data_IF_012449204094
#
_entry.id   IF_012449204094
#
_cell.length_a   1.000
_cell.length_b   1.000
_cell.length_c   1.000
_cell.angle_alpha   90.00
_cell.angle_beta   90.00
_cell.angle_gamma   90.00
#
_symmetry.space_group_name_H-M   'P 1'
#
loop_
_entity.id
_entity.type
_entity.pdbx_description
1 polymer ?
#
# COMPACT_ATOMS: atom_id res chain seq x y z
N UNK A 1 8.30 20.17 14.56
CA UNK A 1 9.09 19.01 14.07
C UNK A 1 8.26 19.03 12.73
N UNK A 2 9.14 18.16 11.70
CA UNK A 2 9.16 18.72 10.58
C UNK A 2 8.52 17.45 9.80
N UNK A 3 8.41 16.84 8.94
CA UNK A 3 7.75 15.79 7.72
C UNK A 3 9.09 15.65 6.91
N UNK A 4 9.48 14.21 6.81
CA UNK A 4 10.18 13.80 5.74
C UNK A 4 9.38 12.32 5.20
N UNK A 5 9.26 12.97 3.57
CA UNK A 5 9.05 11.83 2.84
C UNK A 5 9.68 10.77 2.33
N UNK A 6 10.49 9.45 2.70
CA UNK A 6 11.22 8.22 2.49
C UNK A 6 10.88 7.84 1.50
N UNK A 7 9.94 7.84 0.74
CA UNK A 7 9.88 6.90 -0.58
C UNK A 7 7.79 7.25 -0.99
N UNK A 8 7.85 7.47 -2.48
CA UNK A 8 6.77 7.64 -2.69
C UNK A 8 6.34 6.40 -4.30
N UNK A 9 4.99 6.77 -4.27
CA UNK A 9 5.25 5.88 -6.18
C UNK A 9 5.41 7.03 -6.94
N UNK A 10 6.31 6.48 -8.70
CA UNK A 10 6.16 7.09 -9.52
C UNK A 10 5.55 7.71 -10.13
N UNK A 11 4.43 6.29 -10.52
CA UNK A 11 2.85 5.76 -10.96
C UNK A 11 1.85 6.17 -10.53
N UNK A 12 1.39 4.85 -9.79
CA UNK A 12 -0.09 4.58 -9.13
C UNK A 12 -0.01 4.08 -7.46
N UNK A 13 -1.05 4.76 -7.27
CA UNK A 13 -1.49 3.92 -5.84
C UNK A 13 -1.51 2.49 -5.93
N UNK A 14 -0.84 1.67 -4.80
CA UNK A 14 -1.32 0.21 -4.57
C UNK A 14 -2.49 -0.07 -4.94
N UNK A 15 -3.57 0.90 -4.12
CA UNK A 15 -4.94 0.21 -4.11
C UNK A 15 -5.96 0.01 -5.47
N UNK A 16 -5.54 1.06 -5.89
CA UNK A 16 -6.00 1.29 -7.68
C UNK A 16 -5.01 0.42 -8.27
N UNK A 17 -3.67 -0.57 -8.51
CA UNK A 17 -3.38 -1.86 -8.99
C UNK A 17 -4.42 -2.89 -8.61
N UNK A 18 -4.51 -3.26 -7.36
CA UNK A 18 -5.57 -4.20 -6.88
C UNK A 18 -6.82 -4.21 -7.85
N UNK A 19 -7.84 -2.74 -7.30
CA UNK A 19 -8.84 -2.51 -8.58
C UNK A 19 -8.63 -2.85 -9.78
N UNK A 20 -7.62 -2.76 -10.34
CA UNK A 20 -7.39 -2.92 -11.66
C UNK A 20 -7.39 -4.35 -12.16
N UNK A 21 -6.59 -5.36 -10.99
CA UNK A 21 -6.58 -6.11 -11.31
C UNK A 21 -7.53 -7.32 -11.12
N UNK A 22 -8.06 -6.64 -10.33
CA UNK A 22 -9.91 -7.52 -9.66
C UNK A 22 -10.38 -7.40 -11.11
N UNK A 23 -10.49 -6.12 -11.58
CA UNK A 23 -11.74 -6.06 -13.05
C UNK A 23 -11.08 -6.73 -14.19
N UNK A 24 -9.87 -6.97 -14.28
CA UNK A 24 -9.19 -7.55 -15.19
C UNK A 24 -9.38 -9.29 -15.04
N UNK A 25 -9.66 -9.72 -14.04
CA UNK A 25 -9.95 -11.33 -13.83
C UNK A 25 -11.33 -11.56 -13.71
N UNK A 26 -11.75 -10.19 -13.71
CA UNK A 26 -13.33 -10.78 -13.21
C UNK A 26 -13.95 -10.99 -12.35
N UNK A 27 -13.46 -10.95 -10.88
CA UNK A 27 -13.41 -10.90 -9.51
C UNK A 27 -14.98 -10.70 -9.18
N UNK A 28 -16.12 -11.09 -8.87
CA UNK A 28 -17.44 -10.24 -8.41
C UNK A 28 -16.97 -9.99 -6.98
N UNK A 29 -17.27 -8.82 -6.16
CA UNK A 29 -17.18 -8.01 -5.27
C UNK A 29 -17.66 -7.58 -4.47
N UNK A 30 -19.44 -7.61 -4.83
CA UNK A 30 -20.75 -8.02 -4.21
C UNK A 30 -20.63 -6.86 -3.41
N UNK A 31 -20.91 -5.50 -3.51
CA UNK A 31 -20.41 -4.09 -3.13
C UNK A 31 -19.76 -3.87 -2.19
N UNK A 32 -18.35 -4.98 -1.96
CA UNK A 32 -17.23 -4.00 -1.32
C UNK A 32 -16.12 -3.84 -2.57
N UNK A 33 -15.36 -2.90 -1.85
CA UNK A 33 -13.93 -2.29 -2.94
C UNK A 33 -13.56 -3.57 -3.89
N UNK A 34 -13.09 -3.36 -5.15
CA UNK A 34 -13.27 -4.35 -5.81
C UNK A 34 -11.69 -5.25 -5.26
N UNK A 35 -10.49 -4.54 -4.83
CA UNK A 35 -9.24 -4.90 -4.27
C UNK A 35 -9.75 -5.87 -2.92
N UNK A 36 -10.53 -5.48 -2.46
CA UNK A 36 -11.02 -6.07 -1.22
C UNK A 36 -11.57 -7.63 -1.35
N UNK A 37 -12.35 -7.68 -2.63
CA UNK A 37 -12.78 -8.76 -3.25
C UNK A 37 -11.53 -9.63 -3.55
N UNK A 38 -10.46 -8.79 -4.52
CA UNK A 38 -9.24 -9.80 -4.59
C UNK A 38 -8.74 -10.78 -3.86
N UNK A 39 -8.32 -9.94 -2.88
CA UNK A 39 -8.04 -10.75 -1.19
C UNK A 39 -8.86 -11.28 -1.13
N UNK A 40 -10.18 -11.50 -0.83
CA UNK A 40 -11.02 -13.19 -0.04
C UNK A 40 -10.97 -13.78 -1.53
N UNK A 41 -10.35 -13.43 -2.74
CA UNK A 41 -10.44 -14.62 -3.93
C UNK A 41 -9.20 -15.09 -3.81
N UNK A 42 -8.40 -14.47 -3.42
CA UNK A 42 -6.63 -15.30 -2.99
C UNK A 42 -6.76 -15.63 -1.19
N UNK A 43 -7.47 -15.54 -0.50
CA UNK A 43 -7.81 -16.27 0.63
C UNK A 43 -8.85 -17.60 0.54
N UNK A 44 -9.95 -17.55 -0.50
CA UNK A 44 -11.11 -18.64 -0.30
C UNK A 44 -10.03 -19.79 -1.24
N UNK A 45 -9.39 -19.67 -2.19
CA UNK A 45 -8.44 -20.61 -2.40
C UNK A 45 -7.43 -21.37 -2.06
N UNK A 46 -7.70 -20.81 -0.70
CA UNK A 46 -6.49 -21.66 0.56
C UNK A 46 -8.10 -22.70 0.82
N UNK A 47 -8.77 -22.02 1.42
CA UNK A 47 -10.08 -22.94 2.22
C UNK A 47 -10.18 -24.68 1.41
N UNK A 48 -10.48 -23.94 -0.02
CA UNK A 48 -10.95 -25.02 -0.69
C UNK A 48 -10.14 -26.39 -1.05
N UNK A 49 -8.81 -26.10 -0.36
CA UNK A 49 -7.54 -27.64 -0.38
C UNK A 49 -7.00 -26.99 -1.77
N UNK A 50 -6.84 -25.94 -2.13
CA UNK A 50 -6.06 -26.01 -3.53
C UNK A 50 -4.82 -25.40 -2.50
N UNK A 51 -3.85 -25.66 -1.77
CA UNK A 51 -3.33 -25.59 -1.17
C UNK A 51 -1.75 -26.12 -1.85
N UNK A 52 -2.08 -27.86 -2.00
CA UNK A 52 -1.39 -28.70 -3.11
C UNK A 52 -1.22 -28.57 -4.13
N UNK A 53 -1.84 -27.03 -4.90
CA UNK A 53 -1.94 -25.99 -6.28
C UNK A 53 -0.14 -25.16 -5.57
N UNK A 54 1.25 -26.10 -5.32
CA UNK A 54 2.71 -25.84 -5.64
C UNK A 54 2.33 -25.45 -7.32
N UNK A 55 1.70 -24.48 -7.66
CA UNK A 55 2.11 -24.05 -9.05
C UNK A 55 2.23 -24.50 -10.08
N UNK A 56 1.62 -26.08 -10.54
CA UNK A 56 2.21 -27.18 -11.28
C UNK A 56 2.12 -26.94 -12.63
N UNK A 57 1.24 -25.08 -12.45
CA UNK A 57 2.02 -24.11 -13.92
C UNK A 57 3.22 -23.07 -13.48
N UNK A 58 3.95 -22.91 -14.10
CA UNK A 58 4.42 -22.13 -14.17
C UNK A 58 4.59 -20.96 -13.65
N UNK A 59 5.66 -20.58 -12.84
CA UNK A 59 5.11 -19.57 -11.61
C UNK A 59 5.15 -18.07 -12.50
N UNK A 60 3.64 -17.90 -12.56
CA UNK A 60 3.68 -16.54 -13.19
C UNK A 60 4.29 -15.17 -12.41
N UNK A 61 5.58 -15.01 -13.00
CA UNK A 61 6.64 -14.42 -12.75
C UNK A 61 6.35 -12.67 -12.92
N UNK A 62 5.99 -11.97 -11.92
CA UNK A 62 5.58 -10.68 -11.77
C UNK A 62 7.09 -9.82 -11.85
N UNK A 63 7.06 -8.91 -12.39
CA UNK A 63 8.23 -8.13 -12.92
C UNK A 63 8.37 -7.24 -11.09
N UNK A 64 10.05 -7.43 -10.48
CA UNK A 64 10.39 -6.41 -9.59
C UNK A 64 10.94 -5.75 -9.80
N UNK A 65 9.79 -4.41 -9.82
CA UNK A 65 10.11 -2.60 -9.99
C UNK A 65 10.74 -2.30 -8.53
N UNK A 66 11.47 -1.30 -8.81
CA UNK A 66 12.13 -0.29 -8.05
C UNK A 66 12.82 -0.76 -6.84
N UNK A 67 13.78 -2.18 -7.12
CA UNK A 67 14.33 -2.90 -6.19
C UNK A 67 15.36 -2.25 -5.70
N UNK A 68 15.60 -1.98 -4.13
CA UNK A 68 16.43 -0.82 -3.61
C UNK A 68 16.46 0.19 -3.22
N UNK A 69 15.44 0.63 -4.05
CA UNK A 69 14.97 2.14 -4.43
C UNK A 69 13.96 2.92 -3.26
N UNK A 70 13.58 3.27 -2.59
CA UNK A 70 12.74 4.01 -1.82
C UNK A 70 11.74 4.87 -2.65
N UNK A 71 11.35 3.98 -3.94
CA UNK A 71 10.51 4.55 -4.40
C UNK A 71 9.55 3.27 -4.76
N UNK A 72 8.14 3.48 -5.05
CA UNK A 72 7.04 2.61 -5.23
C UNK A 72 7.00 2.43 -6.95
N UNK A 73 6.46 1.56 -7.45
CA UNK A 73 5.90 1.57 -9.02
C UNK A 73 5.42 0.16 -9.30
N UNK A 74 3.31 0.39 -9.35
CA UNK A 74 2.72 -0.62 -9.57
C UNK A 74 2.17 -0.53 -10.89
N UNK A 75 2.43 -0.20 -11.68
CA UNK A 75 1.47 0.04 -13.12
C UNK A 75 2.16 -1.86 -13.92
N UNK A 76 3.63 -1.22 -13.60
CA UNK A 76 4.08 -2.69 -14.40
C UNK A 76 3.35 -4.60 -13.74
N UNK A 77 2.91 -4.50 -12.96
CA UNK A 77 2.24 -5.53 -12.13
C UNK A 77 1.18 -5.22 -12.78
N UNK A 78 0.33 -4.23 -13.07
CA UNK A 78 -0.95 -4.70 -13.09
C UNK A 78 -1.25 -5.19 -15.07
N UNK A 79 -0.38 -4.05 -15.79
CA UNK A 79 0.33 -4.21 -17.05
C UNK A 79 0.75 -6.02 -17.49
N UNK A 80 1.34 -6.37 -16.26
CA UNK A 80 1.75 -7.93 -16.57
C UNK A 80 0.69 -9.02 -16.52
N UNK A 81 -0.20 -8.43 -15.25
CA UNK A 81 -1.57 -9.32 -15.48
C UNK A 81 -2.39 -9.26 -16.62
N UNK A 82 -2.70 -7.96 -17.71
CA UNK A 82 -3.49 -7.76 -18.52
C UNK A 82 -2.70 -8.53 -20.06
N UNK A 83 -1.38 -8.25 -20.20
CA UNK A 83 -0.59 -9.42 -21.08
C UNK A 83 -0.66 -10.63 -20.99
N UNK A 84 -0.98 -11.27 -19.69
CA UNK A 84 -1.09 -13.00 -19.12
C UNK A 84 -2.19 -13.26 -19.92
N UNK A 85 -3.38 -12.10 -19.61
CA UNK A 85 -4.54 -12.59 -19.78
C UNK A 85 -4.97 -12.29 -21.42
N UNK A 86 -4.51 -11.23 -22.20
CA UNK A 86 -4.79 -11.48 -23.08
C UNK A 86 -4.11 -12.16 -24.14
N UNK A 87 -2.84 -13.17 -23.12
CA UNK A 87 -2.20 -14.06 -24.58
C UNK A 87 -3.16 -15.10 -23.93
N UNK A 88 -3.49 -15.89 -22.79
CA UNK A 88 -4.30 -16.41 -23.08
C UNK A 88 -5.82 -16.70 -23.58
N UNK A 89 -6.27 -15.38 -23.79
CA UNK A 89 -7.65 -15.32 -24.48
C UNK A 89 -7.42 -15.61 -25.99
N UNK A 90 -5.61 -15.32 -26.10
CA UNK A 90 -5.57 -15.37 -27.70
C UNK A 90 -5.46 -17.32 -28.14
N UNK A 91 -4.95 -18.14 -26.88
CA UNK A 91 -5.14 -19.23 -27.16
C UNK A 91 -6.15 -19.97 -26.87
N UNK A 92 -6.90 -19.24 -26.33
CA UNK A 92 -8.19 -20.47 -25.82
C UNK A 92 -9.10 -19.78 -27.13
N UNK A 93 -9.54 -20.27 -28.06
CA UNK A 93 -10.08 -19.59 -29.52
C UNK A 93 -12.24 -19.59 -28.77
N UNK A 94 -12.26 -20.43 -27.35
CA UNK A 94 -13.49 -20.54 -26.27
C UNK A 94 -13.49 -20.82 -25.46
N UNK A 95 -13.35 -19.70 -24.29
CA UNK A 95 -13.73 -20.14 -22.71
C UNK A 95 -12.87 -18.77 -22.62
N UNK A 96 -13.06 -18.56 -21.17
CA UNK A 96 -12.30 -17.02 -20.15
C UNK A 96 -11.53 -17.89 -19.32
N UNK A 97 -10.50 -16.98 -19.17
CA UNK A 97 -9.51 -17.89 -18.12
C UNK A 97 -10.44 -18.43 -17.16
N UNK A 98 -9.89 -20.06 -16.75
CA UNK A 98 -10.07 -20.63 -15.68
C UNK A 98 -10.02 -20.45 -14.25
N UNK A 99 -10.47 -20.82 -13.38
CA UNK A 99 -10.38 -20.17 -12.16
C UNK A 99 -9.26 -20.36 -11.44
N UNK A 100 -8.82 -21.61 -11.42
CA UNK A 100 -7.45 -21.78 -11.06
C UNK A 100 -6.12 -20.53 -11.45
N UNK A 101 -6.41 -19.97 -13.10
CA UNK A 101 -5.74 -19.88 -13.83
C UNK A 101 -5.93 -18.19 -12.71
N UNK A 102 -6.88 -17.96 -12.92
CA UNK A 102 -7.68 -16.39 -11.87
C UNK A 102 -6.88 -16.25 -10.67
N UNK A 103 -6.98 -17.39 -9.96
CA UNK A 103 -6.25 -17.78 -8.70
C UNK A 103 -4.67 -17.65 -8.61
N UNK A 104 -4.22 -18.15 -9.39
CA UNK A 104 -2.73 -18.17 -9.72
C UNK A 104 -2.25 -16.56 -10.08
N UNK A 105 -2.97 -15.82 -10.73
CA UNK A 105 -2.33 -14.89 -11.37
C UNK A 105 -2.83 -13.40 -10.31
N UNK A 106 -3.85 -13.30 -9.43
CA UNK A 106 -4.27 -13.27 -8.29
C UNK A 106 -3.15 -13.08 -7.12
N UNK A 107 -2.81 -14.14 -7.03
CA UNK A 107 -1.96 -14.73 -5.89
C UNK A 107 -0.36 -14.08 -5.85
N UNK A 108 0.04 -13.89 -7.41
CA UNK A 108 1.11 -13.73 -7.61
C UNK A 108 1.44 -12.22 -7.24
N UNK A 109 0.24 -11.66 -8.17
CA UNK A 109 0.20 -9.95 -7.67
C UNK A 109 0.13 -9.86 -6.47
N UNK A 110 -0.65 -10.34 -5.68
CA UNK A 110 -0.52 -10.00 -4.44
C UNK A 110 0.82 -9.65 -3.68
N UNK A 111 1.42 -10.91 -4.04
CA UNK A 111 2.49 -11.50 -3.57
C UNK A 111 3.77 -10.17 -4.18
N UNK A 112 3.59 -10.06 -5.40
CA UNK A 112 4.21 -9.07 -6.18
C UNK A 112 4.28 -7.39 -5.67
N UNK A 113 3.04 -7.23 -5.17
CA UNK A 113 3.03 -5.64 -5.00
C UNK A 113 2.69 -5.83 -3.53
N UNK A 114 2.54 -6.64 -2.43
CA UNK A 114 2.77 -6.55 -0.99
C UNK A 114 4.24 -6.55 -0.88
N UNK A 115 5.07 -7.72 -1.14
CA UNK A 115 6.45 -7.84 -1.52
C UNK A 115 7.61 -6.43 -1.70
N UNK A 116 6.59 -5.58 -3.03
CA UNK A 116 7.05 -4.52 -2.86
C UNK A 116 7.09 -3.24 -1.66
N UNK A 117 6.18 -3.49 -1.05
CA UNK A 117 5.90 -2.80 0.27
C UNK A 117 6.46 -2.89 1.37
N UNK A 118 6.90 -4.25 1.61
CA UNK A 118 7.57 -4.78 2.57
C UNK A 118 9.18 -4.35 2.33
N UNK A 119 9.49 -4.57 1.15
CA UNK A 119 11.03 -3.98 0.90
C UNK A 119 11.12 -2.94 0.90
N UNK A 120 10.52 -1.79 1.30
CA UNK A 120 10.65 -0.03 1.10
C UNK A 120 10.58 0.07 2.51
N UNK A 121 9.42 -0.40 3.00
CA UNK A 121 9.75 -0.50 4.94
C UNK A 121 10.84 -1.07 5.49
N UNK A 122 11.54 -1.92 5.02
CA UNK A 122 12.73 -2.34 5.52
C UNK A 122 13.69 -1.37 4.96
N UNK A 123 13.77 -0.92 3.99
CA UNK A 123 14.50 -0.01 3.18
C UNK A 123 14.36 1.36 3.83
N UNK A 124 13.21 1.98 4.28
CA UNK A 124 13.35 3.10 5.21
C UNK A 124 13.48 2.83 6.83
N UNK A 125 13.03 1.39 7.12
CA UNK A 125 13.97 1.51 8.78
C UNK A 125 15.30 1.35 8.32
N UNK A 126 16.02 0.76 7.46
CA UNK A 126 17.45 1.30 7.42
C UNK A 126 18.33 2.03 7.20
N UNK A 127 17.46 3.43 6.33
CA UNK A 127 17.76 4.38 6.16
C UNK A 127 18.04 5.09 7.43
N UNK A 128 16.30 5.26 7.99
CA UNK A 128 16.37 5.64 9.19
C UNK A 128 17.50 5.60 10.77
N UNK A 129 17.85 4.05 10.58
CA UNK A 129 19.14 3.78 11.57
C UNK A 129 20.35 4.30 10.97
N UNK A 130 20.54 4.20 10.06
CA UNK A 130 21.78 4.77 9.41
C UNK A 130 22.06 6.56 9.88
N UNK A 131 21.60 7.28 10.17
CA UNK A 131 20.41 8.81 10.31
C UNK A 131 20.38 8.72 11.64
N UNK A 132 20.91 7.73 12.76
CA UNK A 132 20.40 7.71 13.98
C UNK A 132 19.58 7.71 14.23
N UNK A 133 17.87 7.40 13.58
CA UNK A 133 16.82 7.58 14.19
C UNK A 133 16.08 6.25 14.32
N UNK A 134 16.05 6.10 15.29
CA UNK A 134 15.60 4.47 15.92
C UNK A 134 14.09 4.49 15.87
N UNK A 135 13.44 3.77 14.86
CA UNK A 135 11.98 3.53 14.59
C UNK A 135 11.21 2.83 15.46
N UNK A 136 10.24 3.01 16.21
CA UNK A 136 9.61 2.17 16.97
C UNK A 136 8.33 1.43 17.00
N UNK A 137 7.43 2.64 15.76
CA UNK A 137 6.57 2.09 15.63
C UNK A 137 5.82 2.13 13.88
N UNK A 138 5.14 1.18 13.40
CA UNK A 138 5.06 1.57 11.86
C UNK A 138 3.53 1.48 11.53
N UNK A 139 2.78 2.74 11.42
CA UNK A 139 1.82 3.04 11.39
C UNK A 139 1.02 2.72 9.51
N UNK A 140 0.51 1.96 9.72
CA UNK A 140 -0.19 1.69 8.03
C UNK A 140 -2.02 2.34 8.09
N UNK A 141 -1.90 3.35 7.64
CA UNK A 141 -3.12 4.08 6.66
C UNK A 141 -3.70 3.83 5.53
N UNK A 142 -4.69 4.11 5.18
CA UNK A 142 -5.06 3.65 3.89
C UNK A 142 -6.38 2.25 3.60
N UNK A 143 -6.91 2.32 2.11
CA UNK A 143 -7.97 1.10 2.09
C UNK A 143 -7.18 0.16 2.71
N UNK A 144 -6.10 -0.33 1.56
CA UNK A 144 -5.00 -1.67 1.26
C UNK A 144 -4.83 -2.01 2.81
N UNK A 145 -4.76 -1.01 3.53
CA UNK A 145 -4.11 -1.35 5.37
C UNK A 145 -5.11 -2.15 5.64
N UNK A 146 -6.54 -2.56 5.11
CA UNK A 146 -7.43 -3.32 5.51
C UNK A 146 -7.22 -4.81 5.38
N UNK A 147 -6.13 -5.32 4.49
CA UNK A 147 -5.84 -6.19 3.76
C UNK A 147 -5.11 -7.23 4.67
N UNK A 148 -5.74 -8.53 4.91
CA UNK A 148 -5.36 -9.33 6.43
C UNK A 148 -3.53 -10.11 5.18
N UNK A 149 -3.33 -10.16 4.42
CA UNK A 149 -2.44 -10.60 3.95
C UNK A 149 -1.18 -9.60 4.13
N UNK A 150 -1.54 -8.26 3.78
CA UNK A 150 -0.21 -7.18 3.86
C UNK A 150 0.07 -7.06 5.20
N UNK A 151 -1.00 -7.01 6.22
CA UNK A 151 -1.08 -6.86 7.40
C UNK A 151 0.25 -8.52 8.84
N UNK A 152 -0.01 -9.59 7.59
CA UNK A 152 0.41 -10.65 8.39
C UNK A 152 1.61 -10.35 7.45
N UNK A 153 2.36 -10.02 6.49
CA UNK A 153 3.31 -9.91 5.84
C UNK A 153 4.10 -8.95 6.86
N UNK A 154 3.61 -7.63 6.74
CA UNK A 154 4.19 -6.55 7.77
C UNK A 154 4.84 -6.98 8.94
N UNK A 155 3.79 -7.60 9.51
CA UNK A 155 4.32 -8.26 11.11
C UNK A 155 5.49 -9.23 11.12
N UNK A 156 5.77 -10.15 9.90
CA UNK A 156 6.54 -11.25 9.41
C UNK A 156 8.04 -10.16 9.47
N UNK A 157 7.50 -9.38 8.34
CA UNK A 157 8.59 -8.44 7.75
C UNK A 157 9.60 -7.39 9.40
N UNK A 158 8.76 -7.01 10.42
CA UNK A 158 9.16 -6.37 11.46
C UNK A 158 9.82 -7.30 12.14
N UNK A 159 9.50 -8.62 12.67
CA UNK A 159 10.06 -9.56 13.49
C UNK A 159 11.10 -9.86 12.80
N UNK A 160 11.50 -9.69 11.61
CA UNK A 160 12.55 -10.28 11.32
C UNK A 160 13.88 -9.32 10.84
N UNK A 161 13.07 -8.01 10.53
CA UNK A 161 14.14 -6.62 10.59
C UNK A 161 14.60 -6.08 12.06
N UNK A 162 13.81 -6.28 13.23
CA UNK A 162 14.19 -6.22 14.51
C UNK A 162 13.68 -6.89 15.52
N UNK A 163 14.50 -8.33 15.55
CA UNK A 163 14.57 -9.14 16.37
C UNK A 163 14.17 -8.79 18.04
N UNK A 164 15.01 -7.95 18.17
CA UNK A 164 15.31 -8.03 19.63
C UNK A 164 14.67 -6.82 20.23
N UNK A 165 14.62 -5.51 19.11
CA UNK A 165 13.50 -4.43 19.60
C UNK A 165 12.52 -4.23 18.92
N UNK A 166 11.23 -5.13 19.10
CA UNK A 166 9.94 -5.32 17.98
C UNK A 166 9.40 -4.09 17.94
N UNK A 167 9.60 -3.85 16.98
CA UNK A 167 8.89 -2.57 16.00
C UNK A 167 7.06 -2.63 16.10
N UNK A 168 6.60 -1.99 16.83
CA UNK A 168 4.73 -1.46 17.27
C UNK A 168 4.56 -1.35 15.45
N UNK A 169 3.24 -2.24 14.97
CA UNK A 169 2.92 -2.70 14.15
C UNK A 169 1.25 -2.35 14.53
N UNK A 170 0.90 -0.68 13.48
CA UNK A 170 -0.47 0.11 13.95
C UNK A 170 -0.89 0.03 12.64
N UNK A 171 -2.59 -0.65 12.56
CA UNK A 171 -3.95 -0.39 11.76
C UNK A 171 -4.91 0.74 12.37
N UNK A 172 -4.92 1.52 11.99
CA UNK A 172 -6.33 2.17 12.52
C UNK A 172 -7.47 1.44 12.11
N UNK A 173 -8.47 2.13 12.40
CA UNK A 173 -10.11 1.47 12.52
C UNK A 173 -10.15 1.74 11.05
N UNK A 174 -10.98 1.07 9.70
CA UNK A 174 -10.89 1.45 8.52
C UNK A 174 -12.01 2.42 8.18
N UNK A 175 -12.72 2.95 9.47
CA UNK A 175 -13.71 4.17 9.13
C UNK A 175 -13.00 5.62 9.56
N UNK A 176 -11.42 5.17 9.83
CA UNK A 176 -10.58 6.48 10.12
C UNK A 176 -9.43 6.85 8.71
N UNK A 177 -9.52 5.28 7.93
CA UNK A 177 -8.81 5.03 6.85
C UNK A 177 -8.78 5.78 5.87
N UNK A 178 -10.24 6.19 5.49
CA UNK A 178 -10.42 6.59 4.04
C UNK A 178 -11.05 8.19 4.47
N UNK A 179 -10.63 9.27 3.46
CA UNK A 179 -10.15 10.60 3.56
C UNK A 179 -11.62 10.79 4.46
N UNK A 180 -11.65 11.68 5.50
CA UNK A 180 -12.94 11.92 6.42
C UNK A 180 -12.37 13.46 7.33
N UNK A 181 -13.57 13.61 7.64
CA UNK A 181 -13.52 15.44 8.65
C UNK A 181 -12.80 15.48 9.79
N UNK A 182 -13.06 14.21 10.31
CA UNK A 182 -12.75 13.91 11.41
C UNK A 182 -10.64 13.86 11.96
N UNK A 183 -9.79 13.53 10.51
CA UNK A 183 -8.65 13.37 10.92
C UNK A 183 -8.23 14.81 10.41
N UNK A 184 -8.88 15.82 10.15
CA UNK A 184 -8.75 17.28 9.36
C UNK A 184 -8.83 18.24 11.02
N UNK A 185 -9.85 17.93 11.35
CA UNK A 185 -9.82 18.30 12.61
C UNK A 185 -8.83 17.98 13.96
N UNK A 186 -8.52 16.84 14.08
CA UNK A 186 -7.31 16.53 14.78
C UNK A 186 -6.32 16.94 14.41
N UNK A 187 -5.68 16.88 13.17
CA UNK A 187 -4.31 17.33 12.65
C UNK A 187 -4.56 18.76 12.80
N UNK A 188 -5.51 19.66 12.87
CA UNK A 188 -5.59 21.04 13.21
C UNK A 188 -5.99 21.54 14.68
N UNK A 189 -6.61 20.79 15.57
CA UNK A 189 -6.64 20.86 16.66
C UNK A 189 -5.47 20.86 17.53
N UNK A 190 -4.16 19.94 17.16
CA UNK A 190 -3.03 20.37 17.65
C UNK A 190 -2.01 21.95 17.27
N UNK A 191 -2.68 22.18 16.08
CA UNK A 191 -1.97 23.86 15.80
C UNK A 191 -2.63 24.71 16.49
N UNK A 192 -4.33 24.56 16.13
CA UNK A 192 -4.82 25.73 17.29
C UNK A 192 -4.52 26.29 18.57
N UNK A 193 -4.34 24.37 19.42
CA UNK A 193 -4.03 24.61 20.64
C UNK A 193 -2.43 24.88 20.80
N UNK A 194 -1.75 24.96 19.89
CA UNK A 194 -0.47 25.58 20.31
C UNK A 194 -0.44 27.10 19.91
N UNK A 195 -1.57 27.93 19.21
CA UNK A 195 -1.61 29.10 19.04
C UNK A 195 -0.84 29.39 17.82
N UNK A 196 -1.06 27.97 16.23
CA UNK A 196 -0.57 28.23 15.36
C UNK A 196 -2.14 28.20 14.47
N UNK A 197 -2.37 29.30 14.12
CA UNK A 197 -3.48 29.69 13.36
C UNK A 197 -2.87 30.06 11.70
N UNK A 198 -4.26 29.69 10.70
CA UNK A 198 -3.67 30.28 9.59
C UNK A 198 -4.89 31.65 9.35
N UNK A 199 -4.10 32.77 8.35
CA UNK A 199 -4.97 34.32 8.30
C UNK A 199 -5.89 33.90 7.37
N UNK A 200 -7.15 34.29 7.14
CA UNK A 200 -7.99 34.32 6.50
C UNK A 200 -7.97 34.23 4.58
N UNK A 201 -6.43 35.22 4.96
CA UNK A 201 -6.28 34.62 2.94
C UNK A 201 -5.94 33.56 2.72
N UNK A 202 -5.63 32.73 3.13
CA UNK A 202 -5.28 31.21 2.91
C UNK A 202 -5.84 30.68 1.67
N UNK A 203 -4.78 30.39 0.71
CA UNK A 203 -4.96 29.59 -0.71
C UNK A 203 -5.06 28.01 -0.92
N UNK A 204 -5.71 27.97 -1.52
CA UNK A 204 -6.14 26.35 -2.30
C UNK A 204 -4.73 26.48 -2.56
N UNK A 205 -3.99 25.12 -2.18
CA UNK A 205 -2.91 24.47 -2.75
C UNK A 205 -2.73 22.87 -3.12
N UNK A 206 -2.90 22.95 -4.79
CA UNK A 206 -3.12 22.02 -4.90
C UNK A 206 -2.35 20.67 -5.31
N UNK A 207 -0.74 21.10 -4.90
CA UNK A 207 0.53 20.16 -4.51
C UNK A 207 1.22 21.01 -3.41
N UNK A 208 0.94 20.55 -2.21
CA UNK A 208 1.44 20.72 -1.05
C UNK A 208 2.60 19.85 -0.69
N UNK A 209 3.57 19.87 -0.42
CA UNK A 209 4.39 18.78 0.14
C UNK A 209 4.37 19.03 1.70
N UNK A 210 4.42 17.81 2.45
CA UNK A 210 4.35 17.55 3.70
C UNK A 210 5.46 18.16 4.51
N UNK A 211 6.97 17.89 3.33
CA UNK A 211 7.58 18.59 3.93
C UNK A 211 8.49 20.42 4.44
N UNK A 212 6.74 20.73 3.75
CA UNK A 212 6.42 22.23 4.12
C UNK A 212 6.13 22.44 4.78
N UNK A 213 5.63 21.70 6.20
CA UNK A 213 4.98 22.21 6.97
C UNK A 213 6.30 22.35 8.17
N UNK A 214 6.99 22.95 7.92
CA UNK A 214 7.93 23.57 8.84
C UNK A 214 6.96 24.88 10.09
N UNK A 215 7.48 25.10 10.86
CA UNK A 215 6.90 26.22 11.56
C UNK A 215 7.66 27.23 11.00
N UNK A 216 6.66 28.09 10.10
CA UNK A 216 7.14 29.69 10.65
C UNK A 216 7.46 30.04 11.85
N UNK A 217 8.82 30.51 11.81
CA UNK A 217 8.71 30.98 13.72
C UNK A 217 8.00 32.16 13.55
N UNK A 218 7.02 32.19 14.31
CA UNK A 218 5.97 33.27 14.39
C UNK A 218 7.23 34.41 14.52
N UNK A 219 6.49 35.73 13.37
CA UNK A 219 7.66 36.82 13.08
C UNK A 219 7.60 37.46 14.75
N UNK A 220 8.64 37.79 15.25
CA UNK A 220 8.45 38.89 16.41
C UNK A 220 7.22 39.52 17.03
N UNK A 221 6.37 39.66 17.89
CA UNK A 221 5.80 40.69 17.64
C UNK A 221 5.82 41.46 18.10
N UNK A 222 5.86 42.61 16.81
CA UNK A 222 5.60 44.07 17.17
C UNK A 222 4.83 44.50 18.54
N UNK A 223 5.17 44.59 19.53
CA UNK A 223 4.88 45.66 20.34
C UNK A 223 4.47 47.39 19.76
#
# INVERSE_FOLDING_TARGET
>A
MGFRILGTTVDEAIGNAFDKVAKMLEIPYEGAAAGAALERFCASGLRAGLDDIELTGEEILMPRTMRGKLAFSYTSLHSAVERFVHTKQKEQAQGGLDEKTKLALARSFQRAAVGQLEEKVVLGIRKCAQEGIAVRSLVVSGGVASNQYLRERLRTCLDEESPDEGISLVFPPPSLCTDNAAMIAWASMHRFMAGDTDDYTIESRPRWSLEDLEREEAGPSQM
#
